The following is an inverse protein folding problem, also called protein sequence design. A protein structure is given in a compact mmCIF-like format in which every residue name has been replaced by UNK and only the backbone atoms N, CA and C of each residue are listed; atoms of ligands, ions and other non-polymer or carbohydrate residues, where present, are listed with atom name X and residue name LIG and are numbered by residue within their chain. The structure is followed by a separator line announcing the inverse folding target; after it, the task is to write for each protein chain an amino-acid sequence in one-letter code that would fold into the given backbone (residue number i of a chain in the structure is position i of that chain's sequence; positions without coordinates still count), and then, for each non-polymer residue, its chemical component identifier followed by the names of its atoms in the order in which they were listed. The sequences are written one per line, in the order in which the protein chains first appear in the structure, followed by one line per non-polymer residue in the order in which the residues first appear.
data_IF_303651733510
#
_entry.id   IF_303651733510
#
_cell.length_a   1.000
_cell.length_b   1.000
_cell.length_c   1.000
_cell.angle_alpha   90.00
_cell.angle_beta   90.00
_cell.angle_gamma   90.00
#
_symmetry.space_group_name_H-M   'P 1'
#
loop_
_entity.id
_entity.type
_entity.pdbx_description
1 polymer ?
#
# COMPACT_ATOMS: atom_id res chain seq x y z
N UNK A 1 5.15 -3.91 -2.22
CA UNK A 1 4.54 -3.27 -0.83
C UNK A 1 3.53 -3.93 -0.29
N UNK A 2 3.05 -4.58 0.70
CA UNK A 2 2.26 -5.50 1.46
C UNK A 2 1.59 -5.01 3.03
N UNK A 3 0.69 -4.49 2.97
CA UNK A 3 -0.18 -4.08 3.99
C UNK A 3 -1.10 -4.50 4.75
N UNK A 4 -1.14 -4.74 6.21
CA UNK A 4 -2.40 -5.45 7.43
C UNK A 4 -3.00 -3.98 7.62
N UNK A 5 -4.18 -3.86 7.98
CA UNK A 5 -4.93 -2.70 8.42
C UNK A 5 -6.69 -3.65 8.73
N UNK A 6 -7.07 -2.66 10.05
CA UNK A 6 -8.63 -3.09 10.24
C UNK A 6 -9.25 -2.14 9.56
N UNK A 7 -10.44 -3.22 8.58
CA UNK A 7 -11.08 -1.98 7.54
C UNK A 7 -12.26 -1.60 8.07
N UNK A 8 -12.21 -1.57 9.37
CA UNK A 8 -13.52 -1.04 10.28
C UNK A 8 -13.27 0.15 10.82
N UNK A 9 -11.65 0.59 10.59
CA UNK A 9 -11.17 1.37 11.12
C UNK A 9 -10.87 2.78 10.33
N UNK A 10 -11.42 4.20 10.49
CA UNK A 10 -10.70 5.17 10.50
C UNK A 10 -10.93 5.49 8.13
N UNK A 11 -11.76 4.50 7.77
CA UNK A 11 -12.02 4.92 6.07
C UNK A 11 -10.74 4.41 5.40
N UNK A 12 -9.98 3.51 6.17
CA UNK A 12 -8.37 3.27 5.38
C UNK A 12 -8.74 3.20 4.38
N UNK A 13 -9.83 2.27 3.53
CA UNK A 13 -9.89 1.87 2.32
C UNK A 13 -9.86 2.86 1.24
N UNK A 14 -10.76 3.83 1.54
CA UNK A 14 -11.20 5.74 1.12
C UNK A 14 -9.47 6.22 1.00
N UNK A 15 -8.97 6.30 2.06
CA UNK A 15 -7.57 6.69 2.05
C UNK A 15 -6.70 5.73 1.39
N UNK A 16 -6.42 4.16 1.38
CA UNK A 16 -5.87 3.65 0.25
C UNK A 16 -6.19 4.08 -1.18
N UNK A 17 -7.39 4.09 -1.36
CA UNK A 17 -8.18 4.19 -2.94
C UNK A 17 -7.94 5.60 -3.40
N UNK A 18 -7.44 6.47 -2.39
CA UNK A 18 -7.17 8.00 -2.94
C UNK A 18 -5.58 7.91 -2.97
N UNK A 19 -5.13 7.56 -2.44
CA UNK A 19 -3.66 7.84 -2.63
C UNK A 19 -3.33 6.47 -3.67
N UNK A 20 -3.99 5.80 -4.05
CA UNK A 20 -3.73 4.71 -5.18
C UNK A 20 -4.43 5.92 -7.00
N UNK A 21 -5.38 6.30 -6.40
CA UNK A 21 -5.37 7.43 -7.15
C UNK A 21 -4.75 8.31 -7.80
N UNK A 22 -4.07 9.23 -6.56
CA UNK A 22 -3.38 10.03 -6.46
C UNK A 22 -1.95 9.30 -7.61
N UNK A 23 -1.70 8.31 -7.26
CA UNK A 23 -0.43 7.59 -7.47
C UNK A 23 -0.69 6.65 -9.16
N UNK A 24 -2.16 6.75 -9.55
CA UNK A 24 -2.34 6.19 -11.12
C UNK A 24 -0.95 5.61 -12.18
N UNK A 25 0.17 6.83 -12.19
CA UNK A 25 1.40 6.60 -12.67
C UNK A 25 2.27 5.69 -12.22
N UNK A 26 2.36 5.20 -11.05
CA UNK A 26 3.47 4.47 -10.65
C UNK A 26 2.75 2.94 -10.02
N UNK A 27 1.16 2.74 -9.86
CA UNK A 27 0.94 1.76 -8.77
C UNK A 27 0.27 1.03 -9.83
N UNK A 28 0.82 -0.44 -10.25
CA UNK A 28 0.25 -1.52 -11.46
C UNK A 28 -0.90 -1.94 -11.13
N UNK A 29 -0.44 -2.65 -10.22
CA UNK A 29 -1.77 -3.27 -9.15
C UNK A 29 -1.74 -3.84 -7.82
N UNK A 30 -2.86 -3.71 -7.56
CA UNK A 30 -3.13 -4.29 -6.17
C UNK A 30 -4.18 -5.40 -5.93
N UNK A 31 -3.56 -6.37 -4.52
CA UNK A 31 -4.60 -7.58 -4.66
C UNK A 31 -5.06 -7.09 -3.23
N UNK A 32 -6.47 -7.33 -2.96
CA UNK A 32 -6.72 -7.19 -1.03
C UNK A 32 -7.56 -8.54 -0.81
N UNK A 33 -6.80 -8.82 -0.10
CA UNK A 33 -7.83 -10.25 0.72
C UNK A 33 -7.95 -9.68 2.33
N UNK A 34 -9.66 -9.97 2.62
CA UNK A 34 -10.08 -10.54 3.42
C UNK A 34 -9.40 -11.70 4.48
N UNK A 35 -8.83 -11.33 5.22
CA UNK A 35 -8.15 -12.51 6.15
C UNK A 35 -9.13 -12.87 7.54
N UNK A 36 -9.22 -12.21 8.21
CA UNK A 36 -10.26 -12.42 9.62
C UNK A 36 -11.26 -11.18 9.52
N UNK A 37 -12.12 -11.69 10.58
CA UNK A 37 -13.82 -10.27 10.73
C UNK A 37 -13.20 -8.59 10.67
N UNK A 38 -11.90 -8.52 11.02
CA UNK A 38 -11.74 -6.64 10.83
C UNK A 38 -10.74 -6.12 10.24
N UNK A 39 -9.38 -7.79 9.71
CA UNK A 39 -8.13 -7.70 9.07
C UNK A 39 -8.18 -7.88 7.82
N UNK A 40 -7.88 -6.57 6.99
CA UNK A 40 -7.53 -6.71 5.75
C UNK A 40 -5.98 -7.11 5.71
N UNK A 41 -5.39 -7.23 4.21
CA UNK A 41 -4.26 -7.49 3.90
C UNK A 41 -4.17 -6.92 2.24
N UNK A 42 -3.55 -6.39 1.98
CA UNK A 42 -3.03 -5.55 0.61
C UNK A 42 -1.62 -6.13 0.17
N UNK A 43 -1.65 -5.98 -1.14
CA UNK A 43 -0.30 -6.30 -1.80
C UNK A 43 -0.30 -5.28 -2.91
N UNK A 44 0.50 -4.08 -2.79
CA UNK A 44 0.33 -3.37 -3.94
C UNK A 44 1.81 -3.25 -4.29
N UNK A 45 1.82 -3.19 -5.82
CA UNK A 45 2.72 -2.96 -6.98
C UNK A 45 3.10 -2.03 -7.24
N UNK A 46 4.08 -1.46 -7.19
CA UNK A 46 4.49 -0.09 -7.21
C UNK A 46 5.56 -0.20 -8.35
N UNK A 47 5.64 0.71 -9.26
CA UNK A 47 7.15 0.64 -10.77
C UNK A 47 7.33 2.05 -10.76
N UNK A 48 8.74 2.67 -10.12
CA UNK A 48 9.03 4.16 -10.22
C UNK A 48 10.04 4.53 -9.66
N UNK A 49 10.53 5.45 -9.95
CA UNK A 49 11.41 6.19 -9.19
C UNK A 49 11.44 6.09 -7.62
N UNK A 50 12.86 5.63 -6.85
CA UNK A 50 12.63 4.70 -5.37
C UNK A 50 12.33 6.33 -4.43
N UNK A 51 12.69 7.50 -5.30
CA UNK A 51 11.73 8.55 -4.64
C UNK A 51 10.49 9.00 -4.31
N UNK A 52 9.85 8.21 -5.22
CA UNK A 52 8.06 8.29 -5.45
C UNK A 52 7.68 7.37 -4.65
N UNK A 53 8.48 6.17 -4.66
CA UNK A 53 7.64 4.82 -3.46
C UNK A 53 8.16 5.13 -2.23
N UNK A 54 9.15 5.94 -2.07
CA UNK A 54 9.29 6.12 -0.78
C UNK A 54 8.38 7.39 -0.14
N UNK A 55 7.74 8.21 -0.88
CA UNK A 55 6.64 8.96 -0.85
C UNK A 55 5.46 8.17 -0.25
N UNK A 56 5.13 7.53 -1.34
CA UNK A 56 3.85 6.83 -1.13
C UNK A 56 3.99 5.86 0.09
N UNK A 57 5.03 5.15 0.34
CA UNK A 57 5.49 4.38 1.46
C UNK A 57 5.03 5.82 2.58
N UNK A 58 5.93 6.85 3.05
CA UNK A 58 5.61 7.21 4.02
C UNK A 58 4.41 7.97 4.47
N UNK A 59 2.93 8.06 3.04
CA UNK A 59 2.06 8.48 3.19
C UNK A 59 0.95 7.50 3.49
N UNK A 60 1.77 6.32 3.27
CA UNK A 60 0.62 5.47 3.89
C UNK A 60 0.90 4.44 5.22
N UNK A 61 1.59 4.73 5.57
CA UNK A 61 2.59 4.66 7.14
C UNK A 61 1.94 5.47 8.63
N UNK A 62 1.51 7.01 8.13
CA UNK A 62 0.85 8.19 8.65
C UNK A 62 -0.48 7.69 8.95
N UNK A 63 -0.92 6.50 8.31
CA UNK A 63 -2.58 6.51 8.30
C UNK A 63 -3.27 5.91 9.47
N UNK A 64 -3.88 6.20 10.63
CA UNK A 64 -4.03 5.42 11.72
C UNK A 64 -5.27 3.66 10.99
N UNK A 65 -4.85 2.99 11.83
CA UNK A 65 -5.65 1.87 11.50
C UNK A 65 -4.56 0.82 10.12
N UNK A 66 -3.90 1.37 10.24
CA UNK A 66 -2.84 0.24 9.62
C UNK A 66 -1.71 -0.19 10.64
N UNK A 67 -1.61 -1.61 10.53
CA UNK A 67 -1.37 -2.53 11.81
C UNK A 67 0.14 -2.92 11.27
N UNK A 68 0.24 -3.06 9.71
CA UNK A 68 1.54 -3.84 9.56
C UNK A 68 1.94 -3.15 7.89
N UNK A 69 2.91 -2.68 7.58
CA UNK A 69 3.65 -2.39 6.44
C UNK A 69 5.32 -2.84 6.01
N UNK A 70 4.90 -3.34 5.21
CA UNK A 70 6.20 -3.95 4.84
C UNK A 70 6.72 -3.38 2.76
N UNK A 71 7.66 -2.67 2.92
CA UNK A 71 8.33 -2.53 1.35
C UNK A 71 9.25 -3.11 1.02
N UNK A 72 9.28 -4.13 0.54
CA UNK A 72 10.16 -5.18 -0.95
C UNK A 72 10.61 -4.62 -1.88
N UNK A 73 11.74 -3.96 -2.02
CA UNK A 73 12.24 -3.59 -3.28
C UNK A 73 12.66 -4.88 -4.29
N UNK A 74 12.50 -4.27 -5.98
CA UNK A 74 13.69 -5.17 -6.53
C UNK A 74 13.99 -4.24 -7.70
N UNK A 75 15.67 -4.44 -7.82
CA UNK A 75 16.21 -3.32 -9.21
C UNK A 75 15.78 -4.56 -10.36
N UNK A 76 15.25 -3.83 -11.35
CA UNK A 76 15.29 -4.30 -12.85
C UNK A 76 16.25 -5.10 -13.30
N UNK A 77 17.34 -4.28 -12.89
CA UNK A 77 19.28 -4.56 -13.47
C UNK A 77 19.36 -5.72 -12.85
N UNK A 78 19.44 -6.13 -11.67
CA UNK A 78 20.09 -6.91 -10.78
C UNK A 78 18.99 -8.35 -10.82
N UNK A 79 18.15 -8.75 -11.39
CA UNK A 79 17.26 -9.62 -12.56
C UNK A 79 17.51 -10.08 -13.54
#
# INVERSE_FOLDING_TARGET
MTLAYNHHQNRIADVLNNIHHESLTIIRSSIHVYMENDNCVAVIIIQGEAGKISEIYKNIVKNKGIQHVKLDTINPQEI
#
